data_IF_589364632225
#
_entry.id   IF_589364632225
#
_cell.length_a   1.000
_cell.length_b   1.000
_cell.length_c   1.000
_cell.angle_alpha   90.00
_cell.angle_beta   90.00
_cell.angle_gamma   90.00
#
_symmetry.space_group_name_H-M   'P 1'
#
loop_
_entity.id
_entity.type
_entity.pdbx_description
1 polymer ?
#
# COMPACT_ATOMS: atom_id res chain seq x y z
N UNK A 1 -9.47 37.72 5.54
CA UNK A 1 -8.25 37.37 5.49
C UNK A 1 -8.01 36.05 6.34
N UNK A 2 -7.50 35.32 5.95
CA UNK A 2 -7.14 34.00 6.32
C UNK A 2 -5.68 34.07 7.28
N UNK A 3 -5.71 33.63 8.63
CA UNK A 3 -4.26 33.44 9.34
C UNK A 3 -3.43 32.28 8.79
N UNK A 4 -2.15 33.14 8.49
CA UNK A 4 -1.09 32.57 8.44
C UNK A 4 -1.13 31.22 8.72
N UNK A 5 -0.24 30.18 8.67
CA UNK A 5 -0.09 28.72 8.77
C UNK A 5 0.95 28.99 9.90
N UNK A 6 1.99 30.17 9.96
CA UNK A 6 2.62 30.13 10.99
C UNK A 6 2.56 31.37 11.99
N UNK A 7 1.32 31.93 11.90
CA UNK A 7 0.52 32.40 13.02
C UNK A 7 1.10 32.16 14.52
N UNK A 8 0.75 33.11 15.54
CA UNK A 8 1.15 32.04 16.87
C UNK A 8 -0.18 31.87 17.23
N UNK A 9 -1.39 32.13 16.73
CA UNK A 9 -2.70 31.65 17.70
C UNK A 9 -2.97 30.02 16.76
N UNK A 10 -2.52 30.05 15.45
CA UNK A 10 -2.60 28.46 14.93
C UNK A 10 -2.11 27.55 15.23
N UNK A 11 -0.82 28.00 15.63
CA UNK A 11 0.50 27.16 16.21
C UNK A 11 -0.04 26.32 17.67
N UNK A 12 -0.98 27.30 18.27
CA UNK A 12 -1.08 27.51 20.01
C UNK A 12 -1.87 26.12 19.92
N UNK A 13 -3.23 26.51 19.48
CA UNK A 13 -3.98 25.62 18.99
C UNK A 13 -4.02 24.00 18.57
N UNK A 14 -3.05 23.65 17.51
CA UNK A 14 -2.04 22.70 16.87
C UNK A 14 -1.13 22.00 18.05
N UNK A 15 -1.12 22.92 18.83
CA UNK A 15 -0.26 22.24 19.56
C UNK A 15 -1.41 21.34 21.04
N UNK A 16 -2.08 22.24 21.44
CA UNK A 16 -3.51 21.99 22.30
C UNK A 16 -4.09 21.03 21.29
N UNK A 17 -4.53 20.23 20.24
CA UNK A 17 -4.73 19.57 19.24
C UNK A 17 -4.03 18.54 19.61
N UNK A 18 -2.51 18.19 19.67
CA UNK A 18 -1.63 17.40 19.92
C UNK A 18 -1.64 16.65 21.00
N UNK A 19 -1.68 17.55 22.20
CA UNK A 19 -1.67 16.88 23.57
C UNK A 19 -2.59 15.93 23.66
N UNK A 20 -4.15 16.68 22.89
CA UNK A 20 -5.15 15.45 22.76
C UNK A 20 -5.29 14.31 22.05
N UNK A 21 -4.41 14.33 20.92
CA UNK A 21 -4.49 13.44 20.40
C UNK A 21 -3.38 12.28 20.35
N UNK A 22 -2.11 12.56 20.37
CA UNK A 22 -1.21 11.78 20.82
C UNK A 22 -1.34 10.96 21.39
N UNK A 23 -1.53 10.80 22.87
CA UNK A 23 -2.02 9.43 23.35
C UNK A 23 -3.13 8.71 22.59
N UNK A 24 -4.27 9.18 21.80
CA UNK A 24 -5.15 8.42 21.49
C UNK A 24 -4.37 7.75 19.89
N UNK A 25 -3.64 8.31 19.14
CA UNK A 25 -2.72 7.73 18.42
C UNK A 25 -1.73 6.87 18.93
N UNK A 26 -1.56 7.03 19.68
CA UNK A 26 0.29 6.44 20.11
C UNK A 26 -0.62 4.91 20.69
N UNK A 27 -2.14 5.15 21.75
CA UNK A 27 -2.66 3.79 21.77
C UNK A 27 -2.89 2.92 20.85
N UNK A 28 -3.21 3.60 19.82
CA UNK A 28 -3.60 2.90 18.48
C UNK A 28 -2.56 1.97 17.73
N UNK A 29 -1.87 3.11 18.06
CA UNK A 29 -0.18 2.61 17.33
C UNK A 29 0.48 1.34 17.89
N UNK A 30 0.06 1.27 19.19
CA UNK A 30 1.30 0.17 20.07
C UNK A 30 -0.07 -1.22 19.82
N UNK A 31 -1.36 -0.75 19.74
CA UNK A 31 -2.27 -2.21 19.66
C UNK A 31 -1.87 -2.71 18.35
N UNK A 32 -1.88 -1.99 17.00
CA UNK A 32 -1.78 -2.22 15.86
C UNK A 32 -0.08 -3.11 16.07
N UNK A 33 0.85 -2.59 16.53
CA UNK A 33 2.48 -3.09 16.17
C UNK A 33 2.37 -4.22 17.36
N UNK A 34 0.74 -4.61 18.41
CA UNK A 34 0.94 -5.85 19.38
C UNK A 34 1.96 -5.29 20.14
N UNK A 35 2.17 -4.34 20.53
CA UNK A 35 3.71 -3.50 21.32
C UNK A 35 3.10 -4.46 23.40
N UNK A 36 1.55 -3.79 22.88
CA UNK A 36 1.30 -3.70 24.60
C UNK A 36 0.98 -5.48 24.78
N UNK A 37 0.65 -5.91 23.89
CA UNK A 37 0.96 -7.54 24.16
C UNK A 37 2.31 -8.00 23.76
N UNK A 38 3.38 -7.63 25.25
CA UNK A 38 4.73 -8.51 25.45
C UNK A 38 4.51 -9.53 24.98
N UNK A 39 4.98 -10.69 23.84
CA UNK A 39 4.69 -11.85 23.36
C UNK A 39 5.30 -13.06 24.04
N UNK A 40 4.28 -13.00 25.14
CA UNK A 40 4.39 -13.87 25.69
C UNK A 40 2.85 -14.88 25.31
N UNK A 41 1.86 -14.71 25.15
CA UNK A 41 0.65 -15.29 24.90
C UNK A 41 0.50 -15.55 23.19
N UNK A 42 1.53 -15.56 22.39
CA UNK A 42 1.25 -15.86 21.12
C UNK A 42 2.56 -17.31 20.90
N UNK A 43 3.84 -17.05 21.82
CA UNK A 43 4.35 -18.25 21.91
C UNK A 43 4.12 -18.90 22.87
N UNK A 44 3.38 -18.60 23.61
CA UNK A 44 2.78 -20.11 24.49
C UNK A 44 2.02 -20.95 23.59
N UNK A 45 0.75 -20.38 22.51
CA UNK A 45 -0.07 -21.18 22.37
C UNK A 45 0.46 -22.10 21.05
N UNK A 46 1.87 -21.52 20.53
CA UNK A 46 2.33 -22.67 19.48
C UNK A 46 3.16 -23.51 20.47
N UNK A 47 4.03 -23.12 21.59
CA UNK A 47 4.72 -24.39 22.20
C UNK A 47 3.37 -25.56 22.53
N UNK A 48 2.34 -25.34 22.49
CA UNK A 48 1.14 -26.59 23.11
C UNK A 48 1.05 -26.79 21.55
N UNK A 49 1.10 -26.19 20.50
CA UNK A 49 0.18 -26.90 19.10
C UNK A 49 2.01 -27.54 18.61
N UNK A 50 2.97 -27.17 18.57
CA UNK A 50 4.37 -27.45 18.17
C UNK A 50 5.25 -27.87 19.05
N UNK A 51 5.48 -29.00 19.02
CA UNK A 51 6.49 -30.07 20.09
C UNK A 51 7.90 -29.72 18.57
N UNK A 52 8.84 -28.80 19.27
CA UNK A 52 9.91 -28.79 18.82
C UNK A 52 10.76 -30.31 18.67
N UNK A 53 10.90 -30.38 17.29
CA UNK A 53 11.37 -31.82 17.33
C UNK A 53 12.88 -31.49 16.93
N UNK A 54 14.14 -32.12 17.33
CA UNK A 54 15.70 -31.52 17.52
C UNK A 54 15.85 -32.22 16.09
N UNK A 55 16.93 -31.07 15.40
CA UNK A 55 17.47 -31.03 14.14
C UNK A 55 18.14 -32.54 13.43
N UNK A 56 18.19 -33.55 14.16
CA UNK A 56 18.76 -34.69 13.75
C UNK A 56 17.57 -35.89 13.36
N UNK A 57 15.87 -35.47 13.63
CA UNK A 57 15.25 -35.72 13.26
C UNK A 57 15.12 -35.58 11.44
N UNK A 58 14.88 -34.04 11.34
CA UNK A 58 14.73 -33.62 10.21
C UNK A 58 15.75 -33.89 8.40
N UNK A 59 16.62 -33.95 9.47
CA UNK A 59 17.91 -34.02 8.34
C UNK A 59 17.37 -35.68 7.39
N UNK A 60 16.15 -36.64 8.11
CA UNK A 60 15.72 -37.90 7.58
C UNK A 60 14.63 -38.11 6.68
N UNK A 61 14.09 -36.15 6.72
CA UNK A 61 12.61 -36.38 5.64
C UNK A 61 12.46 -35.34 4.60
N UNK A 62 13.68 -34.80 4.46
CA UNK A 62 14.10 -33.64 3.24
C UNK A 62 13.47 -33.95 1.72
N UNK A 63 13.08 -35.07 1.50
CA UNK A 63 13.00 -35.61 0.16
C UNK A 63 10.98 -35.72 -0.16
N UNK A 64 9.97 -34.92 0.40
CA UNK A 64 8.26 -34.86 -0.17
C UNK A 64 8.17 -33.15 -0.49
N UNK A 65 7.83 -33.43 -1.91
CA UNK A 65 7.62 -31.81 -2.56
C UNK A 65 6.62 -30.99 -1.90
N UNK A 66 7.31 -29.88 -1.30
CA UNK A 66 6.13 -28.79 -1.29
C UNK A 66 5.46 -28.26 -2.78
N UNK A 67 4.41 -28.17 -2.96
CA UNK A 67 3.59 -27.64 -4.36
C UNK A 67 3.30 -26.31 -3.59
N UNK A 68 3.55 -25.36 -4.79
CA UNK A 68 3.31 -23.92 -4.53
C UNK A 68 1.84 -23.51 -4.29
N UNK A 69 1.45 -23.37 -2.91
CA UNK A 69 0.00 -21.91 -2.91
C UNK A 69 0.38 -20.83 -3.72
N UNK A 70 -0.60 -21.18 -4.64
CA UNK A 70 -1.28 -20.17 -5.31
C UNK A 70 -1.72 -18.89 -4.23
N UNK A 71 -1.36 -17.88 -4.42
CA UNK A 71 -1.81 -16.65 -3.84
C UNK A 71 -1.67 -15.40 -4.83
N UNK A 72 -2.49 -15.26 -5.78
CA UNK A 72 -2.73 -14.05 -6.67
C UNK A 72 -3.27 -13.19 -6.26
N UNK A 73 -2.85 -12.66 -5.18
CA UNK A 73 -3.30 -11.39 -4.36
C UNK A 73 -2.42 -10.18 -3.95
N UNK A 74 -1.34 -10.49 -4.73
CA UNK A 74 -0.03 -9.08 -4.27
C UNK A 74 0.79 -8.88 -5.20
N UNK A 75 1.47 -9.72 -6.58
CA UNK A 75 2.31 -9.92 -7.53
C UNK A 75 2.28 -8.06 -7.79
N UNK A 76 2.84 -7.80 -7.54
CA UNK A 76 2.89 -6.30 -8.29
C UNK A 76 3.57 -6.63 -9.49
N UNK A 77 2.72 -6.33 -10.81
CA UNK A 77 2.89 -6.63 -11.97
C UNK A 77 4.62 -5.94 -12.48
N UNK A 78 5.93 -6.15 -12.03
CA UNK A 78 6.83 -5.59 -12.36
C UNK A 78 7.77 -6.40 -13.23
N UNK A 79 7.48 -7.94 -13.31
CA UNK A 79 7.69 -8.57 -14.41
C UNK A 79 7.53 -8.37 -16.24
N UNK A 80 6.33 -7.55 -16.35
CA UNK A 80 5.93 -7.09 -17.59
C UNK A 80 6.85 -5.90 -18.41
N UNK A 81 7.20 -6.73 -19.35
CA UNK A 81 8.57 -5.52 -20.36
C UNK A 81 6.95 -4.99 -20.74
N UNK A 82 7.39 -3.32 -19.92
CA UNK A 82 6.44 -2.09 -20.49
C UNK A 82 7.36 -0.99 -20.86
N UNK A 83 6.66 0.11 -21.67
CA UNK A 83 7.12 0.80 -22.01
C UNK A 83 7.67 1.88 -21.60
N UNK A 84 8.69 2.65 -20.73
CA UNK A 84 8.65 3.77 -20.26
C UNK A 84 7.85 4.66 -19.94
N UNK A 85 7.44 5.27 -21.55
CA UNK A 85 6.97 6.35 -21.89
C UNK A 85 5.68 6.69 -21.26
N UNK A 86 4.75 5.24 -21.72
CA UNK A 86 3.61 5.20 -21.81
C UNK A 86 3.08 4.60 -20.91
N UNK A 87 3.99 3.84 -19.82
CA UNK A 87 3.67 2.69 -18.96
C UNK A 87 2.37 1.42 -19.38
N UNK A 88 2.30 1.52 -20.78
CA UNK A 88 1.26 0.18 -20.84
C UNK A 88 2.53 -1.15 -21.54
N UNK A 89 1.94 -2.53 -21.10
CA UNK A 89 2.02 -3.70 -21.49
C UNK A 89 1.85 -3.83 -23.00
N UNK A 90 2.66 -4.76 -23.65
CA UNK A 90 2.00 -5.39 -24.77
C UNK A 90 0.47 -5.27 -25.74
N UNK A 91 0.02 -5.25 -24.32
CA UNK A 91 -1.89 -5.08 -24.85
C UNK A 91 -2.25 -4.14 -24.22
N UNK A 92 -1.64 -2.81 -24.22
CA UNK A 92 -1.65 -1.73 -24.35
C UNK A 92 -2.80 -1.62 -22.95
N UNK A 93 -2.50 -2.32 -22.09
CA UNK A 93 -3.00 -2.00 -20.43
C UNK A 93 -2.06 -1.64 -19.55
N UNK A 94 -2.36 -0.72 -18.77
CA UNK A 94 -2.26 -0.43 -17.46
C UNK A 94 -2.12 -1.11 -16.25
N UNK A 95 -0.48 -0.93 -15.56
CA UNK A 95 -0.51 -1.69 -14.22
C UNK A 95 -1.62 -1.90 -13.34
N UNK A 96 -1.53 -2.92 -12.91
CA UNK A 96 -3.13 -3.45 -11.90
C UNK A 96 -2.97 -1.94 -10.45
N UNK A 97 -1.73 -1.95 -9.86
CA UNK A 97 -1.56 -1.05 -8.90
C UNK A 97 -1.82 0.39 -9.28
N UNK A 98 -1.98 1.03 -10.81
CA UNK A 98 -2.35 2.05 -11.30
C UNK A 98 -4.15 2.32 -11.34
N UNK A 99 -4.24 3.27 -10.63
CA UNK A 99 -5.78 3.33 -10.08
C UNK A 99 -6.47 4.07 -11.31
N UNK A 100 -7.73 3.86 -11.53
CA UNK A 100 -8.27 4.74 -12.85
C UNK A 100 -8.58 5.81 -13.20
N UNK A 101 -8.29 6.76 -12.09
CA UNK A 101 -8.13 8.13 -12.47
C UNK A 101 -6.67 8.34 -13.13
N UNK A 102 -5.67 7.40 -12.33
CA UNK A 102 -4.56 8.27 -13.35
C UNK A 102 -4.44 7.33 -14.69
N UNK A 103 -4.62 6.37 -14.38
CA UNK A 103 -4.74 5.88 -15.89
C UNK A 103 -5.53 6.97 -17.30
N UNK A 104 -6.66 7.62 -16.61
CA UNK A 104 -7.68 8.25 -17.49
C UNK A 104 -6.61 9.43 -17.72
N UNK A 105 -6.23 10.31 -16.93
CA UNK A 105 -5.32 11.41 -16.97
C UNK A 105 -3.75 10.87 -17.85
N UNK A 106 -3.08 9.83 -17.87
CA UNK A 106 -2.46 9.56 -19.04
C UNK A 106 -2.83 9.32 -20.39
N UNK A 107 -3.74 8.54 -20.19
CA UNK A 107 -4.39 8.46 -21.49
C UNK A 107 -4.98 9.57 -22.43
N UNK A 108 -5.47 10.65 -21.67
CA UNK A 108 -6.21 11.95 -21.89
C UNK A 108 -4.91 12.70 -22.16
N UNK A 109 -3.75 12.86 -21.58
CA UNK A 109 -2.29 13.36 -22.08
C UNK A 109 -2.51 12.64 -23.56
N UNK A 110 -1.87 11.59 -23.38
CA UNK A 110 -1.72 10.93 -24.48
C UNK A 110 -2.31 11.08 -26.26
N UNK A 111 -3.77 11.17 -26.05
CA UNK A 111 -4.35 11.21 -26.66
C UNK A 111 -4.41 13.35 -27.39
N UNK A 112 -4.48 13.61 -25.78
CA UNK A 112 -4.57 15.42 -26.67
C UNK A 112 -3.03 15.33 -27.20
N UNK A 113 -1.91 14.70 -27.21
CA UNK A 113 -0.47 14.89 -27.84
C UNK A 113 -0.78 14.40 -29.51
N UNK A 114 -1.65 13.33 -29.71
CA UNK A 114 -1.68 12.22 -30.77
C UNK A 114 -2.43 13.35 -31.67
N UNK A 115 -3.72 13.94 -30.99
CA UNK A 115 -4.79 14.85 -31.70
C UNK A 115 -3.81 16.31 -31.58
N UNK A 116 -3.38 16.34 -33.03
CA UNK A 116 -3.03 17.71 -32.74
C UNK A 116 -3.97 18.74 -32.99
N UNK A 117 -4.10 19.87 -31.93
CA UNK A 117 -5.64 20.28 -31.32
C UNK A 117 -6.15 19.99 -30.19
N UNK A 118 -6.16 20.35 -29.34
CA UNK A 118 -7.59 19.53 -28.49
C UNK A 118 -8.81 20.17 -28.68
N UNK A 119 -9.56 18.89 -28.90
CA UNK A 119 -11.00 19.50 -29.46
C UNK A 119 -11.55 19.46 -28.09
N UNK A 120 -11.19 21.34 -27.10
CA UNK A 120 -11.69 21.26 -26.75
C UNK A 120 -13.59 20.85 -26.19
N UNK A 121 -14.01 20.18 -25.08
CA UNK A 121 -15.15 19.56 -24.50
C UNK A 121 -16.08 20.95 -24.68
N UNK A 122 -16.87 21.01 -26.07
CA UNK A 122 -18.00 21.86 -26.24
C UNK A 122 -18.74 21.81 -24.93
N UNK A 123 -18.43 22.96 -24.26
CA UNK A 123 -19.11 22.90 -22.71
C UNK A 123 -20.48 22.35 -22.47
N UNK A 124 -20.83 21.71 -21.56
CA UNK A 124 -22.29 21.59 -20.94
C UNK A 124 -23.10 23.10 -21.32
N UNK A 125 -23.75 23.56 -21.69
CA UNK A 125 -23.64 24.78 -21.21
C UNK A 125 -25.56 24.60 -21.19
N UNK A 126 -25.51 25.19 -19.61
CA UNK A 126 -26.30 25.58 -18.60
C UNK A 126 -26.54 24.27 -18.11
#
# INVERSE_FOLDING_TARGET
MAKSLRSKWKRKMRAEKRKKNAPKELARLKQALNLDKKGEAVMTDMQEIATVVPADKIKKEGDVEMAELEGDDGKMDLDRKRNKKTLLDENGQYPAWMGQRQAKKLKGKRMAQKSGKGKKKKGIAW
#
